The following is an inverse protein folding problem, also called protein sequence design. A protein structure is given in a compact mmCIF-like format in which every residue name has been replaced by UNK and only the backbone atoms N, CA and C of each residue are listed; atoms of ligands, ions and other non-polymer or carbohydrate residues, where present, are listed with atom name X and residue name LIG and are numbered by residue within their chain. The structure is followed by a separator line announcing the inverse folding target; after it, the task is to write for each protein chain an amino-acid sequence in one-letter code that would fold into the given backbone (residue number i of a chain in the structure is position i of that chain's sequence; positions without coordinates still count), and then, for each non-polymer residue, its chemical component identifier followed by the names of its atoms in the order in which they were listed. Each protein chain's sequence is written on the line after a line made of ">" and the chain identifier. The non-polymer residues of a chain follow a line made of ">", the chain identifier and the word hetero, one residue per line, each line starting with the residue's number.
data_IF_379310013636
#
_entry.id   IF_379310013636
#
_cell.length_a   1.000
_cell.length_b   1.000
_cell.length_c   1.000
_cell.angle_alpha   90.00
_cell.angle_beta   90.00
_cell.angle_gamma   90.00
#
_symmetry.space_group_name_H-M   'P 1'
#
loop_
_entity.id
_entity.type
_entity.pdbx_description
1 polymer ?
#
# COMPACT_ATOMS: atom_id res chain seq x y z
N UNK A 1 3.12 40.98 38.67
CA UNK A 1 3.39 39.78 37.97
C UNK A 1 3.29 38.84 38.76
N UNK A 2 2.70 38.15 39.41
CA UNK A 2 1.95 36.85 40.25
C UNK A 2 0.67 36.31 39.03
N UNK A 3 -0.52 37.63 38.83
CA UNK A 3 -1.65 37.11 38.35
C UNK A 3 -1.13 37.16 36.97
N UNK A 4 -0.40 37.64 36.29
CA UNK A 4 -0.21 37.56 35.08
C UNK A 4 0.30 35.99 34.64
N UNK A 5 1.31 35.93 35.83
CA UNK A 5 1.84 34.50 35.42
C UNK A 5 0.86 33.05 35.74
N UNK A 6 0.03 33.51 36.45
CA UNK A 6 -0.93 32.60 36.60
C UNK A 6 -1.96 32.40 35.57
N UNK A 7 -2.36 33.11 35.07
CA UNK A 7 -2.86 33.44 33.73
C UNK A 7 -2.56 33.04 32.12
N UNK A 8 -1.00 32.93 31.96
CA UNK A 8 0.03 32.56 31.61
C UNK A 8 -0.52 30.79 31.61
N UNK A 9 -0.19 30.44 32.71
CA UNK A 9 -0.44 29.12 33.06
C UNK A 9 -1.07 28.28 32.65
N UNK A 10 -2.07 29.34 32.32
CA UNK A 10 -3.73 28.85 32.44
C UNK A 10 -3.70 28.51 31.06
N UNK A 11 -3.53 29.49 30.21
CA UNK A 11 -3.41 29.37 28.71
C UNK A 11 -3.03 28.63 28.43
N UNK A 12 -1.30 28.14 28.86
CA UNK A 12 -0.63 27.00 28.15
C UNK A 12 -1.05 25.60 28.99
N UNK A 13 -1.57 25.58 30.02
CA UNK A 13 -2.55 24.34 30.53
C UNK A 13 -3.89 23.98 29.25
N UNK A 14 -4.60 24.62 29.02
CA UNK A 14 -5.37 24.71 27.96
C UNK A 14 -5.49 24.31 26.85
N UNK A 15 -3.93 24.66 25.92
CA UNK A 15 -3.41 24.83 25.03
C UNK A 15 -2.65 23.40 25.03
N UNK A 16 -2.22 22.71 26.10
CA UNK A 16 -1.83 21.69 26.06
C UNK A 16 -2.87 20.51 26.16
N UNK A 17 -3.58 20.40 26.86
CA UNK A 17 -4.81 19.39 27.02
C UNK A 17 -5.72 19.63 25.63
N UNK A 18 -6.22 20.73 24.87
CA UNK A 18 -5.96 20.78 23.47
C UNK A 18 -5.51 20.68 22.46
N UNK A 19 -4.14 20.32 22.44
CA UNK A 19 -3.42 19.97 21.40
C UNK A 19 -3.75 18.51 21.72
N UNK A 20 -3.31 17.57 23.04
CA UNK A 20 -3.45 16.19 23.61
C UNK A 20 -5.31 15.49 22.60
N UNK A 21 -5.96 16.39 23.22
CA UNK A 21 -7.06 15.89 22.48
C UNK A 21 -7.61 16.22 21.18
N UNK A 22 -7.11 16.91 20.67
CA UNK A 22 -6.86 16.90 19.23
C UNK A 22 -5.97 15.91 18.31
N UNK A 23 -4.64 15.99 19.26
CA UNK A 23 -3.79 14.32 19.23
C UNK A 23 -4.43 12.98 18.62
N UNK A 24 -5.02 12.69 20.09
CA UNK A 24 -5.74 11.17 20.11
C UNK A 24 -7.11 11.62 19.19
N UNK A 25 -7.99 12.51 19.29
CA UNK A 25 -8.93 12.73 18.05
C UNK A 25 -8.61 12.55 16.77
N UNK A 26 -7.63 12.87 16.41
CA UNK A 26 -6.70 12.52 14.73
C UNK A 26 -6.63 11.54 14.78
N UNK A 27 -5.72 10.69 15.85
CA UNK A 27 -5.01 9.42 15.72
C UNK A 27 -6.60 8.31 15.88
N UNK A 28 -7.22 8.70 16.21
CA UNK A 28 -8.53 7.68 16.00
C UNK A 28 -9.25 7.93 15.00
N UNK A 29 -9.20 9.71 14.16
CA UNK A 29 -9.80 9.42 12.85
C UNK A 29 -9.12 8.98 11.83
N UNK A 30 -7.81 8.62 11.64
CA UNK A 30 -6.63 8.27 10.88
C UNK A 30 -6.82 6.67 10.82
N UNK A 31 -7.41 6.11 12.63
CA UNK A 31 -7.06 5.04 12.39
C UNK A 31 -7.99 3.61 11.62
N UNK A 32 -7.25 2.82 11.05
CA UNK A 32 -8.42 1.78 10.39
C UNK A 32 -9.42 1.54 11.05
N UNK A 33 -10.56 1.20 11.26
CA UNK A 33 -11.57 0.34 11.88
C UNK A 33 -10.85 -1.33 12.06
N UNK A 34 -11.21 -1.99 12.86
CA UNK A 34 -10.87 -3.54 13.22
C UNK A 34 -10.95 -3.73 11.55
N UNK A 35 -9.62 -5.38 11.60
CA UNK A 35 -9.65 -6.44 10.21
C UNK A 35 -10.76 -7.43 11.00
N UNK A 36 -11.32 -7.40 9.45
CA UNK A 36 -12.88 -8.43 9.54
C UNK A 36 -12.94 -9.60 8.69
N UNK A 37 -11.29 -9.39 8.38
CA UNK A 37 -11.24 -10.80 7.37
C UNK A 37 -11.00 -12.20 8.28
N UNK A 38 -10.92 -12.68 8.04
CA UNK A 38 -11.13 -14.35 8.35
C UNK A 38 -10.58 -15.03 7.26
N UNK A 39 -9.20 -15.57 7.68
CA UNK A 39 -8.66 -16.08 6.53
C UNK A 39 -7.98 -17.29 6.84
N UNK A 40 -8.22 -18.25 5.82
CA UNK A 40 -7.52 -19.94 6.50
C UNK A 40 -6.49 -20.43 5.00
N UNK A 41 -6.03 -21.26 5.71
CA UNK A 41 -4.60 -21.84 5.25
C UNK A 41 -3.74 -20.91 4.23
N UNK A 42 -2.65 -21.78 3.80
CA UNK A 42 -1.62 -21.09 3.20
C UNK A 42 -2.36 -20.71 1.35
N UNK A 43 -1.93 -20.00 0.95
CA UNK A 43 -2.22 -19.81 0.14
C UNK A 43 -1.87 -20.94 -1.29
N UNK A 44 -0.44 -21.13 -1.15
CA UNK A 44 0.85 -21.89 -2.11
C UNK A 44 0.57 -20.71 -3.36
N UNK A 45 1.66 -21.02 -4.18
CA UNK A 45 1.70 -20.31 -5.51
C UNK A 45 0.88 -19.50 -6.40
N UNK A 46 0.58 -17.97 -5.76
CA UNK A 46 -0.23 -17.35 -7.38
C UNK A 46 0.01 -16.46 -7.93
N UNK A 47 -0.34 -16.68 -9.16
CA UNK A 47 0.52 -16.01 -10.49
C UNK A 47 -0.11 -14.87 -10.10
N UNK A 48 0.57 -13.34 -10.58
CA UNK A 48 0.48 -12.02 -10.48
C UNK A 48 0.11 -11.83 -12.48
N UNK A 49 -1.17 -11.29 -12.63
CA UNK A 49 -1.46 -10.79 -13.38
C UNK A 49 -0.91 -8.95 -13.50
N UNK A 50 -0.09 -8.36 -14.74
CA UNK A 50 -0.48 -6.63 -14.63
C UNK A 50 -1.53 -6.48 -15.41
N UNK A 51 -1.86 -5.59 -14.67
CA UNK A 51 -3.05 -4.99 -15.78
C UNK A 51 -2.32 -4.03 -17.01
N UNK A 52 -1.32 -3.97 -17.43
CA UNK A 52 -0.86 -3.55 -18.43
C UNK A 52 0.84 -3.79 -18.55
N UNK A 53 1.60 -3.46 -19.64
CA UNK A 53 2.83 -3.71 -19.98
C UNK A 53 3.95 -3.21 -18.85
N UNK A 54 3.52 -1.69 -18.41
CA UNK A 54 3.88 -0.77 -17.56
C UNK A 54 3.77 -1.32 -16.01
N UNK A 55 3.25 -2.45 -15.64
CA UNK A 55 2.71 -3.25 -14.84
C UNK A 55 2.60 -2.00 -13.86
N UNK A 56 1.34 -1.47 -14.03
CA UNK A 56 0.72 -0.20 -13.35
C UNK A 56 -0.55 -0.77 -12.34
N UNK A 57 -0.22 -2.02 -12.38
CA UNK A 57 -1.21 -2.72 -11.60
C UNK A 57 -1.10 -4.30 -11.32
N UNK A 58 -1.21 -4.59 -10.09
CA UNK A 58 -0.59 -6.09 -9.41
C UNK A 58 -2.23 -6.42 -9.29
N UNK A 59 -2.48 -7.16 -9.94
CA UNK A 59 -3.94 -8.11 -9.74
C UNK A 59 -3.79 -9.85 -9.86
N UNK A 60 -4.50 -10.05 -8.74
CA UNK A 60 -4.69 -11.38 -8.13
C UNK A 60 -5.74 -12.22 -8.76
N UNK A 61 -5.74 -13.51 -8.88
CA UNK A 61 -7.53 -14.27 -9.19
C UNK A 61 -7.61 -14.70 -8.18
N UNK A 62 -8.92 -14.37 -8.03
CA UNK A 62 -9.64 -14.74 -7.08
C UNK A 62 -10.96 -15.58 -7.62
N UNK A 63 -11.64 -16.79 -6.83
CA UNK A 63 -12.59 -17.45 -7.43
C UNK A 63 -13.74 -17.44 -6.36
N UNK A 64 -15.04 -17.57 -6.52
CA UNK A 64 -16.12 -18.01 -5.59
C UNK A 64 -16.68 -19.56 -5.85
N UNK A 65 -17.02 -20.02 -4.79
CA UNK A 65 -17.75 -21.59 -5.10
C UNK A 65 -18.36 -21.98 -5.98
N UNK A 66 -18.35 -22.89 -6.57
CA UNK A 66 -19.64 -23.01 -7.84
C UNK A 66 -19.68 -22.24 -8.89
N UNK A 67 -18.34 -21.09 -8.67
CA UNK A 67 -18.58 -20.69 -10.37
C UNK A 67 -16.98 -20.73 -11.22
N UNK A 68 -16.69 -21.24 -12.04
CA UNK A 68 -16.01 -21.28 -12.58
C UNK A 68 -15.28 -20.17 -13.47
N UNK A 69 -15.89 -18.89 -13.07
CA UNK A 69 -15.84 -17.18 -13.37
C UNK A 69 -13.98 -17.25 -12.80
N UNK A 70 -13.14 -16.69 -13.35
CA UNK A 70 -11.90 -16.25 -12.30
C UNK A 70 -11.85 -14.11 -12.66
N UNK A 71 -12.41 -14.15 -11.40
CA UNK A 71 -12.41 -12.53 -11.41
C UNK A 71 -10.49 -12.20 -10.81
N UNK A 72 -10.51 -11.06 -11.05
CA UNK A 72 -9.55 -10.18 -9.91
C UNK A 72 -9.63 -9.50 -9.11
N UNK A 73 -9.08 -9.23 -8.14
CA UNK A 73 -8.54 -7.87 -7.35
C UNK A 73 -7.37 -7.42 -7.81
N UNK A 74 -7.39 -6.05 -7.57
CA UNK A 74 -5.95 -5.36 -7.34
C UNK A 74 -5.48 -5.43 -5.83
N UNK A 75 -3.93 -6.37 -5.74
CA UNK A 75 -3.10 -6.39 -4.48
C UNK A 75 -2.95 -4.72 -4.01
N UNK A 76 -3.17 -3.85 -3.15
CA UNK A 76 -2.95 -2.75 -2.78
C UNK A 76 -2.93 -2.43 -0.95
N UNK A 77 -1.65 -2.48 -1.12
CA UNK A 77 -0.96 -2.25 0.16
C UNK A 77 -1.35 -0.52 0.55
N UNK A 78 -1.25 0.52 -0.07
CA UNK A 78 -1.74 1.82 -0.05
C UNK A 78 -3.39 1.63 0.29
N UNK A 79 -4.37 0.80 0.31
CA UNK A 79 -5.35 0.57 0.69
C UNK A 79 -5.20 -0.04 2.29
N UNK A 80 -6.03 0.54 3.00
CA UNK A 80 -5.72 -0.37 4.29
C UNK A 80 -6.86 -1.43 4.28
N UNK A 81 -7.91 -1.65 3.53
CA UNK A 81 -9.22 -2.66 3.88
C UNK A 81 -9.16 -3.19 2.24
N UNK A 82 -10.03 -4.15 2.07
CA UNK A 82 -10.04 -5.15 1.16
C UNK A 82 -11.75 -4.53 1.01
N UNK A 83 -11.57 -4.24 -0.01
CA UNK A 83 -13.09 -3.61 -1.16
C UNK A 83 -13.45 -4.08 -1.73
N UNK A 84 -15.05 -4.26 -2.37
CA UNK A 84 -15.76 -4.66 -3.61
C UNK A 84 -16.13 -3.42 -4.36
N UNK A 85 -16.33 -3.59 -6.01
CA UNK A 85 -17.00 -2.26 -6.43
C UNK A 85 -18.35 -2.93 -7.00
N UNK A 86 -19.12 -1.85 -6.34
CA UNK A 86 -20.36 -2.39 -6.55
C UNK A 86 -20.76 -2.58 -7.48
N UNK A 87 -20.64 -1.66 -9.05
CA UNK A 87 -20.95 -2.26 -10.07
C UNK A 87 -20.31 -3.53 -10.94
N UNK A 88 -19.26 -3.99 -10.33
CA UNK A 88 -18.58 -5.08 -10.87
C UNK A 88 -19.13 -6.47 -9.85
N UNK A 89 -20.15 -6.25 -8.65
CA UNK A 89 -20.31 -7.28 -7.95
C UNK A 89 -22.16 -7.20 -7.82
N UNK A 90 -22.46 -6.16 -7.81
CA UNK A 90 -23.91 -6.20 -8.07
C UNK A 90 -24.90 -7.42 -8.75
N UNK A 91 -24.37 -7.69 -9.72
CA UNK A 91 -25.01 -9.05 -10.28
C UNK A 91 -24.08 -10.71 -9.65
N UNK A 92 -23.32 -10.24 -9.11
CA UNK A 92 -22.46 -11.99 -8.47
C UNK A 92 -23.67 -11.96 -7.54
N UNK A 93 -24.10 -13.71 -7.44
CA UNK A 93 -24.71 -14.08 -6.44
C UNK A 93 -23.94 -14.49 -5.07
N UNK A 94 -22.49 -14.22 -5.27
CA UNK A 94 -21.88 -14.70 -4.09
C UNK A 94 -21.72 -13.42 -2.85
N UNK A 95 -22.56 -12.49 -3.51
CA UNK A 95 -22.38 -11.41 -2.69
C UNK A 95 -23.93 -10.86 -2.19
N UNK A 96 -23.88 -10.70 -0.42
CA UNK A 96 -25.03 -10.03 -0.07
C UNK A 96 -24.70 -8.78 0.26
N UNK A 97 -25.36 -7.70 -0.57
CA UNK A 97 -25.15 -6.29 -0.07
C UNK A 97 -25.73 -5.54 0.43
N UNK A 98 -25.78 -4.95 1.91
CA UNK A 98 -26.62 -4.19 2.08
C UNK A 98 -25.70 -2.66 2.73
N UNK A 99 -26.33 -1.63 1.86
CA UNK A 99 -25.86 -0.27 1.45
C UNK A 99 -24.33 -0.38 0.93
N UNK A 100 -23.19 0.25 2.10
CA UNK A 100 -21.94 0.38 1.70
C UNK A 100 -21.46 -1.24 2.31
N UNK A 101 -21.61 -2.45 2.46
CA UNK A 101 -21.19 -3.44 4.03
C UNK A 101 -21.82 -4.39 2.42
N UNK A 102 -20.59 -5.72 2.20
CA UNK A 102 -20.85 -6.87 1.46
C UNK A 102 -20.75 -8.41 2.38
N UNK A 103 -21.18 -9.09 2.47
CA UNK A 103 -20.96 -10.50 3.38
C UNK A 103 -20.51 -11.08 2.11
N UNK A 104 -19.49 -12.41 2.27
CA UNK A 104 -19.38 -13.18 0.97
C UNK A 104 -17.55 -13.76 1.50
N UNK A 105 -17.71 -14.62 0.51
CA UNK A 105 -16.69 -15.86 0.62
C UNK A 105 -15.86 -15.68 -0.69
N UNK A 106 -14.36 -16.02 -0.46
CA UNK A 106 -13.87 -15.97 -1.76
C UNK A 106 -12.42 -17.00 -1.61
N UNK A 107 -11.88 -17.59 -2.48
CA UNK A 107 -10.51 -17.69 -2.70
C UNK A 107 -9.89 -17.37 -3.43
N UNK A 108 -8.52 -17.32 -2.92
CA UNK A 108 -7.33 -17.25 -3.54
C UNK A 108 -5.84 -18.05 -3.48
N UNK A 109 -5.78 -18.32 -4.62
CA UNK A 109 -5.16 -19.55 -4.61
C UNK A 109 -6.12 -20.97 -3.87
N UNK A 110 -5.29 -21.59 -2.84
CA UNK A 110 -5.82 -22.01 -1.52
C UNK A 110 -6.29 -21.37 -0.31
N UNK A 111 -6.40 -20.38 0.03
CA UNK A 111 -6.91 -19.25 0.97
C UNK A 111 -7.99 -19.10 0.72
N UNK A 112 -8.92 -19.57 1.54
CA UNK A 112 -10.00 -19.10 1.74
C UNK A 112 -10.08 -17.55 2.75
N UNK A 113 -10.96 -16.95 1.98
CA UNK A 113 -11.20 -15.40 2.74
C UNK A 113 -12.53 -15.18 2.94
N UNK A 114 -12.91 -14.80 4.06
CA UNK A 114 -14.21 -14.34 4.32
C UNK A 114 -14.20 -13.00 5.08
N UNK A 115 -15.27 -12.64 5.14
CA UNK A 115 -16.21 -10.85 5.54
C UNK A 115 -17.13 -11.17 5.89
N UNK A 116 -18.32 -10.75 6.69
CA UNK A 116 -19.02 -10.31 7.12
C UNK A 116 -19.47 -8.55 6.71
N UNK A 117 -18.71 -8.08 6.37
CA UNK A 117 -18.35 -6.49 6.77
C UNK A 117 -17.11 -6.00 5.62
N UNK A 118 -17.25 -6.63 4.25
CA UNK A 118 -16.18 -6.21 3.19
C UNK A 118 -16.70 -4.34 3.00
N UNK A 119 -15.90 -3.91 2.71
CA UNK A 119 -16.39 -2.35 2.20
C UNK A 119 -16.71 -2.94 1.09
N UNK A 120 -18.05 -2.16 0.19
CA UNK A 120 -18.34 -1.63 -0.85
C UNK A 120 -18.03 -0.13 -1.15
N UNK A 121 -17.52 0.08 -2.49
CA UNK A 121 -17.26 1.35 -2.81
C UNK A 121 -17.85 1.42 -4.30
N UNK A 122 -18.69 2.70 -4.77
CA UNK A 122 -19.50 2.90 -5.31
C UNK A 122 -19.05 2.90 -6.99
N UNK A 123 -17.86 2.34 -7.49
CA UNK A 123 -16.80 1.86 -8.09
C UNK A 123 -17.32 1.13 -8.92
N UNK A 124 -16.20 0.81 -10.51
CA UNK A 124 -15.65 -0.43 -11.13
C UNK A 124 -17.16 -0.19 -12.24
N UNK A 125 -16.96 -1.10 -13.49
CA UNK A 125 -17.59 -1.34 -14.40
C UNK A 125 -18.38 -2.44 -14.18
N UNK A 126 -19.61 -2.71 -15.17
CA UNK A 126 -20.50 -3.89 -15.03
C UNK A 126 -19.17 -5.15 -16.15
N UNK A 127 -18.91 -6.17 -15.62
CA UNK A 127 -18.02 -7.25 -16.29
C UNK A 127 -18.85 -7.69 -17.67
N UNK A 128 -18.18 -7.54 -18.54
CA UNK A 128 -18.28 -7.81 -19.86
C UNK A 128 -17.39 -9.34 -19.88
N UNK A 129 -17.85 -9.75 -21.05
CA UNK A 129 -16.98 -10.91 -21.34
C UNK A 129 -16.08 -11.21 -22.07
N UNK A 130 -15.03 -10.01 -22.41
CA UNK A 130 -13.80 -10.33 -23.18
C UNK A 130 -13.04 -9.53 -22.15
N UNK A 131 -13.36 -8.47 -20.88
CA UNK A 131 -12.22 -7.96 -20.31
C UNK A 131 -12.19 -8.53 -18.84
N UNK A 132 -10.58 -8.56 -18.69
CA UNK A 132 -10.14 -8.66 -16.83
C UNK A 132 -11.40 -8.21 -15.92
N UNK A 133 -11.94 -9.25 -15.24
CA UNK A 133 -12.95 -8.89 -14.48
C UNK A 133 -12.67 -8.25 -13.16
N UNK A 134 -11.84 -7.07 -13.22
CA UNK A 134 -11.51 -6.75 -11.84
C UNK A 134 -12.56 -6.20 -10.75
N UNK A 135 -12.71 -7.38 -9.78
CA UNK A 135 -14.30 -6.70 -8.91
C UNK A 135 -13.84 -6.11 -7.39
N UNK A 136 -12.48 -5.56 -7.28
CA UNK A 136 -12.06 -5.06 -5.81
C UNK A 136 -10.53 -4.26 -6.19
N UNK A 137 -10.55 -4.37 -4.66
CA UNK A 137 -9.29 -3.82 -4.72
C UNK A 137 -8.73 -5.22 -2.83
N UNK A 138 -7.74 -5.90 -3.03
CA UNK A 138 -7.31 -6.50 -1.53
C UNK A 138 -6.45 -6.02 -1.42
N UNK A 139 -6.67 -4.92 0.17
CA UNK A 139 -6.06 -3.98 0.93
C UNK A 139 -4.96 -5.05 2.03
N UNK A 140 -4.21 -4.06 2.86
CA UNK A 140 -3.18 -4.76 3.57
C UNK A 140 -4.06 -4.91 5.11
N UNK A 141 -5.32 -5.36 4.90
CA UNK A 141 -5.68 -6.08 6.05
C UNK A 141 -5.25 -7.95 6.50
N UNK A 142 -5.18 -8.09 4.82
CA UNK A 142 -4.60 -9.22 4.09
C UNK A 142 -3.24 -9.96 5.01
N UNK A 143 -2.40 -8.59 5.18
CA UNK A 143 -1.54 -9.23 6.21
C UNK A 143 -1.62 -8.96 7.42
N UNK A 144 -2.12 -8.53 8.05
CA UNK A 144 -2.66 -8.25 9.50
C UNK A 144 -2.14 -9.71 9.79
N UNK A 145 -0.83 -9.72 10.91
CA UNK A 145 -0.72 -10.81 11.61
C UNK A 145 -0.49 -12.21 10.97
N UNK A 146 0.06 -11.96 9.68
CA UNK A 146 0.15 -12.88 8.40
C UNK A 146 1.87 -13.10 8.08
N UNK A 147 2.14 -13.99 7.87
CA UNK A 147 3.58 -13.73 6.91
C UNK A 147 3.40 -14.00 5.41
N UNK A 148 3.62 -13.13 4.15
CA UNK A 148 3.75 -13.25 2.89
C UNK A 148 5.11 -12.94 2.53
N UNK A 149 4.89 -14.17 0.92
CA UNK A 149 6.04 -13.53 -0.26
C UNK A 149 5.60 -13.01 -1.39
N UNK A 150 6.45 -11.71 -1.51
CA UNK A 150 5.74 -11.34 -3.48
C UNK A 150 7.51 -11.50 -4.19
N UNK A 151 7.40 -12.64 -5.04
CA UNK A 151 8.10 -12.90 -5.67
C UNK A 151 8.01 -12.10 -7.12
N UNK A 152 8.61 -11.12 -7.25
CA UNK A 152 8.17 -9.92 -8.40
C UNK A 152 8.80 -10.67 -9.91
N UNK A 153 9.92 -11.23 -9.68
CA UNK A 153 11.17 -11.95 -10.77
C UNK A 153 10.20 -13.16 -11.37
N UNK A 154 9.60 -14.04 -10.59
CA UNK A 154 8.32 -15.21 -10.92
C UNK A 154 7.32 -14.50 -10.60
N UNK A 155 6.85 -13.04 -10.80
CA UNK A 155 5.60 -12.83 -10.90
C UNK A 155 4.55 -13.84 -10.02
N UNK A 156 4.71 -13.81 -8.69
CA UNK A 156 3.83 -14.56 -8.31
C UNK A 156 3.69 -14.46 -6.25
N UNK A 157 2.73 -14.40 -6.30
CA UNK A 157 2.42 -14.01 -4.51
C UNK A 157 1.98 -15.42 -3.31
N UNK A 158 2.50 -15.28 -2.40
CA UNK A 158 2.34 -16.89 -1.19
C UNK A 158 1.70 -15.82 -0.19
N UNK A 159 0.71 -16.23 0.21
CA UNK A 159 -0.47 -15.41 1.64
C UNK A 159 -0.24 -16.64 2.65
N UNK A 160 -0.46 -15.85 3.96
CA UNK A 160 -0.91 -16.66 4.96
C UNK A 160 -0.05 -17.98 5.60
N UNK A 161 1.67 -17.55 5.47
CA UNK A 161 2.62 -18.63 5.66
C UNK A 161 2.78 -19.06 7.02
N UNK A 162 2.70 -20.44 6.81
CA UNK A 162 3.06 -20.75 8.57
C UNK A 162 4.41 -20.25 9.18
N UNK A 163 5.50 -20.60 8.39
CA UNK A 163 6.86 -20.39 8.36
C UNK A 163 7.54 -19.55 7.59
N UNK A 164 8.42 -18.47 8.02
CA UNK A 164 9.60 -17.78 7.19
C UNK A 164 10.26 -18.69 6.49
N UNK A 165 10.42 -18.90 4.93
CA UNK A 165 11.63 -19.37 4.26
C UNK A 165 12.58 -19.41 4.84
N UNK A 166 13.22 -20.85 4.66
CA UNK A 166 14.34 -21.37 5.36
C UNK A 166 15.35 -20.48 4.65
N UNK A 167 15.90 -19.76 3.26
CA UNK A 167 16.13 -18.99 2.59
C UNK A 167 16.39 -17.49 3.13
N UNK A 168 15.19 -16.96 3.87
CA UNK A 168 15.21 -15.55 4.21
C UNK A 168 15.22 -15.54 6.06
N UNK A 169 16.18 -16.77 6.60
CA UNK A 169 16.50 -16.73 7.76
C UNK A 169 18.03 -15.97 8.11
N UNK A 170 17.65 -14.69 9.09
CA UNK A 170 18.99 -14.15 9.08
C UNK A 170 19.08 -12.98 8.35
N UNK A 171 18.21 -12.95 7.20
CA UNK A 171 18.20 -12.28 6.32
C UNK A 171 17.30 -11.30 6.51
N UNK A 172 16.46 -11.11 7.40
CA UNK A 172 15.26 -10.05 7.78
C UNK A 172 16.18 -8.73 8.57
N UNK A 173 15.10 -8.00 8.14
CA UNK A 173 14.95 -6.64 9.07
C UNK A 173 13.60 -5.98 9.96
N UNK A 174 14.00 -5.15 11.02
CA UNK A 174 12.61 -4.53 11.38
C UNK A 174 12.13 -3.43 10.69
N UNK A 175 10.93 -4.19 10.42
CA UNK A 175 9.94 -2.77 9.76
C UNK A 175 8.64 -2.12 10.60
N UNK A 176 8.07 -1.19 9.84
CA UNK A 176 6.64 -1.03 10.93
C UNK A 176 5.13 -1.35 10.02
N UNK A 177 4.58 -1.74 10.03
CA UNK A 177 3.57 -1.97 10.46
C UNK A 177 2.36 -1.64 11.09
N UNK A 178 1.86 -0.25 10.86
CA UNK A 178 0.98 0.71 11.63
C UNK A 178 0.02 1.23 11.33
N UNK A 179 -1.16 0.94 11.57
CA UNK A 179 -2.58 1.55 10.76
C UNK A 179 -2.89 0.59 9.48
N UNK A 180 -1.99 -0.37 8.98
CA UNK A 180 -1.72 -0.85 8.23
C UNK A 180 -1.01 -0.50 6.65
N UNK A 181 0.04 0.25 7.00
CA UNK A 181 0.87 0.86 6.30
C UNK A 181 2.24 0.57 6.55
N UNK A 182 3.00 -0.04 5.52
CA UNK A 182 4.26 -0.97 5.75
C UNK A 182 5.10 0.48 5.31
N UNK A 183 5.79 0.37 6.72
CA UNK A 183 7.36 1.26 6.82
C UNK A 183 8.62 0.76 6.88
N UNK A 184 9.07 0.90 5.49
CA UNK A 184 10.51 0.56 5.40
C UNK A 184 11.46 1.34 5.99
N UNK A 185 11.95 0.96 6.85
CA UNK A 185 13.13 1.65 7.13
C UNK A 185 14.45 1.73 6.10
N UNK A 186 15.06 2.83 5.58
CA UNK A 186 16.60 2.17 4.38
C UNK A 186 17.04 3.46 4.84
N UNK A 187 18.51 3.38 4.11
CA UNK A 187 19.18 4.69 3.38
C UNK A 187 19.23 5.00 2.56
N UNK A 188 19.44 6.16 2.38
CA UNK A 188 19.64 6.69 1.12
C UNK A 188 20.26 7.80 0.78
N UNK A 189 21.66 7.77 0.21
CA UNK A 189 22.73 9.05 0.17
C UNK A 189 23.43 9.19 1.39
N UNK A 190 23.32 7.91 2.32
CA UNK A 190 24.05 7.91 3.67
C UNK A 190 22.77 8.34 4.53
N UNK A 191 21.33 9.10 4.19
CA UNK A 191 20.51 9.23 5.07
C UNK A 191 19.74 8.49 5.46
N UNK A 192 19.10 8.23 6.91
CA UNK A 192 18.27 7.05 7.70
C UNK A 192 17.43 8.00 6.84
N UNK A 193 16.02 7.03 6.09
CA UNK A 193 15.04 7.38 5.76
C UNK A 193 13.75 6.45 5.95
N UNK A 194 12.71 6.90 5.79
CA UNK A 194 11.62 6.11 5.90
C UNK A 194 11.10 5.77 4.73
N UNK A 195 10.31 4.76 4.25
CA UNK A 195 9.58 4.76 3.17
C UNK A 195 8.35 3.94 3.15
N UNK A 196 7.29 4.78 2.45
CA UNK A 196 5.82 3.96 2.42
C UNK A 196 5.95 2.86 1.36
N UNK A 197 5.88 1.81 1.73
CA UNK A 197 5.44 0.72 0.24
C UNK A 197 4.01 0.35 0.56
N UNK A 198 3.83 0.61 -1.22
CA UNK A 198 2.51 0.73 -1.39
C UNK A 198 2.09 0.07 -3.00
N UNK A 199 1.31 -1.14 -2.34
CA UNK A 199 1.71 -1.92 -4.10
C UNK A 199 0.42 -1.46 -5.08
N UNK A 200 0.04 -0.60 -4.24
CA UNK A 200 -1.14 -0.10 -5.83
C UNK A 200 -0.86 0.98 -6.70
N UNK A 201 0.35 1.78 -5.82
CA UNK A 201 1.56 2.94 -6.84
C UNK A 201 2.97 2.06 -7.64
N UNK A 202 2.03 1.09 -8.22
CA UNK A 202 2.71 0.28 -9.05
C UNK A 202 3.77 0.39 -10.17
N UNK A 203 3.55 1.49 -10.62
CA UNK A 203 3.95 2.53 -12.07
C UNK A 203 5.38 2.84 -11.87
N UNK A 204 5.39 3.11 -10.43
CA UNK A 204 6.52 4.43 -10.06
C UNK A 204 7.60 3.25 -8.95
N UNK A 205 9.04 3.40 -9.31
CA UNK A 205 10.13 3.13 -8.12
C UNK A 205 9.58 4.48 -6.72
N UNK A 206 10.12 5.20 -6.85
CA UNK A 206 10.36 6.11 -5.47
C UNK A 206 9.23 7.25 -6.31
N UNK A 207 8.63 7.42 -5.27
CA UNK A 207 7.56 9.21 -5.61
C UNK A 207 7.69 9.62 -4.37
N UNK A 208 8.37 11.09 -4.37
CA UNK A 208 9.02 11.88 -3.31
C UNK A 208 8.45 13.27 -3.86
N UNK A 209 8.83 13.71 -2.96
CA UNK A 209 8.51 15.46 -2.87
C UNK A 209 9.28 16.27 -3.99
N UNK A 210 9.06 16.97 -4.19
CA UNK A 210 10.44 18.09 -5.63
C UNK A 210 11.87 18.38 -5.54
N UNK A 211 11.56 18.84 -3.78
CA UNK A 211 13.44 18.87 -3.23
C UNK A 211 14.06 17.37 -3.52
N UNK A 212 13.51 16.74 -2.95
CA UNK A 212 14.35 15.10 -3.07
C UNK A 212 14.06 14.57 -4.70
N UNK A 213 13.15 15.01 -5.29
CA UNK A 213 13.09 14.57 -6.77
C UNK A 213 14.39 15.28 -7.31
N UNK A 214 14.40 16.86 -7.06
CA UNK A 214 15.60 17.13 -7.82
C UNK A 214 16.63 17.23 -7.08
N UNK A 215 17.03 16.41 -5.90
CA UNK A 215 18.46 16.15 -5.68
C UNK A 215 18.80 14.49 -5.98
N UNK A 216 17.62 13.57 -6.34
CA UNK A 216 17.97 12.03 -6.89
C UNK A 216 17.79 12.55 -8.00
N UNK A 217 17.34 13.05 -8.74
CA UNK A 217 17.36 12.91 -10.57
C UNK A 217 18.80 13.38 -11.38
N UNK A 218 19.32 12.31 -12.14
CA UNK A 218 19.99 12.80 -12.87
C UNK A 218 20.10 14.26 -13.35
N UNK A 219 21.38 15.31 -13.77
CA UNK A 219 21.23 16.52 -13.77
C UNK A 219 20.69 16.60 -15.31
N UNK A 220 20.92 15.26 -16.55
CA UNK A 220 20.88 15.26 -17.92
C UNK A 220 19.55 14.68 -18.09
N UNK A 221 18.98 14.25 -17.00
CA UNK A 221 17.95 13.55 -17.37
C UNK A 221 16.78 13.99 -18.18
N UNK A 222 15.93 13.37 -19.19
CA UNK A 222 14.99 13.71 -20.01
C UNK A 222 13.62 13.34 -19.17
N UNK A 223 12.79 13.96 -18.76
CA UNK A 223 11.97 14.62 -17.77
C UNK A 223 10.60 13.64 -18.46
N UNK A 224 10.31 12.70 -18.46
CA UNK A 224 8.40 12.06 -18.79
C UNK A 224 7.48 12.59 -17.83
N UNK A 225 6.74 13.32 -18.45
CA UNK A 225 5.31 14.19 -18.09
C UNK A 225 4.12 13.27 -18.49
N UNK A 226 3.45 12.70 -17.31
CA UNK A 226 2.37 11.97 -17.54
C UNK A 226 0.89 12.72 -16.85
N UNK A 227 0.15 12.63 -17.92
CA UNK A 227 -1.23 13.64 -17.15
C UNK A 227 -2.41 12.13 -16.63
N UNK A 228 -2.25 11.90 -15.07
CA UNK A 228 -3.44 10.88 -14.60
C UNK A 228 -4.79 11.55 -14.06
N UNK A 229 -5.97 11.16 -13.99
CA UNK A 229 -7.20 12.02 -13.29
C UNK A 229 -7.07 10.64 -12.41
N UNK A 230 -7.42 11.52 -10.76
CA UNK A 230 -7.44 10.98 -9.47
C UNK A 230 -8.70 11.35 -8.69
N UNK A 231 -9.75 10.61 -8.34
CA UNK A 231 -10.90 11.39 -8.13
C UNK A 231 -11.38 12.60 -8.24
N UNK A 232 -11.10 12.71 -9.90
CA UNK A 232 -11.33 14.34 -10.13
C UNK A 232 -10.23 15.34 -10.55
N UNK A 233 -9.29 15.21 -9.66
CA UNK A 233 -7.89 15.69 -9.69
C UNK A 233 -6.99 15.59 -10.41
N UNK A 234 -6.86 16.27 -11.53
CA UNK A 234 -5.50 16.27 -12.69
C UNK A 234 -4.35 15.96 -12.14
N UNK A 235 -3.69 15.16 -11.97
CA UNK A 235 -2.48 14.77 -11.22
C UNK A 235 -1.17 14.72 -12.29
N UNK A 236 -0.24 15.41 -12.34
CA UNK A 236 0.72 15.73 -13.18
C UNK A 236 1.84 14.61 -12.86
N UNK A 237 2.61 13.72 -13.39
CA UNK A 237 3.65 13.11 -12.85
C UNK A 237 4.75 13.54 -13.63
N UNK A 238 6.26 14.02 -13.04
CA UNK A 238 7.28 14.05 -13.33
C UNK A 238 8.50 12.71 -13.20
N UNK A 239 8.53 11.89 -14.10
CA UNK A 239 9.48 10.72 -13.83
C UNK A 239 10.80 11.62 -14.64
N UNK A 240 12.37 11.44 -13.58
CA UNK A 240 13.19 11.29 -13.88
C UNK A 240 14.29 10.04 -13.83
N UNK A 241 15.22 10.16 -14.85
CA UNK A 241 16.14 8.69 -14.48
C UNK A 241 17.46 9.51 -13.22
N UNK A 242 17.29 8.24 -11.97
CA UNK A 242 18.36 8.37 -11.42
C UNK A 242 19.15 6.85 -11.52
N UNK A 243 20.42 7.17 -10.24
CA UNK A 243 21.58 6.09 -9.90
C UNK A 243 21.51 6.24 -9.26
N UNK A 244 21.40 6.29 -7.85
CA UNK A 244 20.97 6.39 -6.36
C UNK A 244 20.57 5.15 -5.92
N UNK A 245 21.33 4.87 -4.65
CA UNK A 245 21.09 3.17 -4.49
C UNK A 245 20.66 3.45 -2.86
N UNK A 246 19.31 2.46 -2.57
CA UNK A 246 18.70 2.43 -1.67
C UNK A 246 18.61 0.94 -0.78
N UNK A 247 19.62 1.48 0.54
CA UNK A 247 19.89 0.17 1.29
C UNK A 247 19.16 0.08 2.45
N UNK A 248 19.12 -1.38 2.20
CA UNK A 248 17.73 -1.96 3.10
C UNK A 248 18.37 -3.08 3.85
N UNK A 249 18.81 -2.55 5.02
CA UNK A 249 19.71 -3.61 5.76
C UNK A 249 20.59 -3.98 4.96
N UNK A 250 20.75 -5.41 4.67
CA UNK A 250 22.12 -6.22 3.55
C UNK A 250 21.60 -5.97 2.30
N UNK A 251 20.42 -5.65 1.94
CA UNK A 251 19.92 -5.19 0.42
C UNK A 251 20.34 -4.43 0.10
N UNK A 252 20.69 -4.23 -1.06
CA UNK A 252 21.00 -2.67 -2.00
C UNK A 252 20.48 -2.77 -3.26
N UNK A 253 19.58 -2.39 -3.94
CA UNK A 253 18.99 -1.81 -5.06
C UNK A 253 18.78 -0.64 -5.36
N UNK A 254 19.32 -0.24 -6.39
CA UNK A 254 19.31 0.83 -7.94
C UNK A 254 18.14 1.00 -7.77
N UNK A 255 18.33 2.94 -7.29
CA UNK A 255 16.79 3.70 -8.00
C UNK A 255 17.03 4.26 -9.12
N UNK A 256 16.83 3.30 -10.20
CA UNK A 256 16.66 4.10 -11.57
C UNK A 256 15.79 4.88 -12.16
N UNK A 257 14.63 4.67 -11.63
CA UNK A 257 14.06 6.26 -11.66
C UNK A 257 13.25 6.72 -10.71
N UNK A 258 12.82 7.90 -10.47
CA UNK A 258 12.51 8.68 -9.37
C UNK A 258 11.11 9.88 -9.76
N UNK A 259 10.51 9.80 -9.21
CA UNK A 259 8.99 10.62 -9.98
C UNK A 259 8.53 11.66 -8.56
N UNK A 260 7.80 12.53 -9.09
CA UNK A 260 7.33 13.60 -8.19
C UNK A 260 5.37 14.07 -8.65
N UNK A 261 4.55 14.43 -8.24
CA UNK A 261 3.41 14.57 -8.54
C UNK A 261 2.88 16.21 -8.11
N UNK A 262 2.34 16.58 -9.21
CA UNK A 262 1.65 18.13 -9.02
C UNK A 262 0.26 17.66 -9.16
N UNK A 263 -0.62 18.62 -8.40
CA UNK A 263 -1.79 18.46 -8.33
C UNK A 263 -2.68 17.83 -6.86
N UNK A 264 -1.11 17.86 -5.44
CA UNK A 264 -1.97 17.54 -4.39
C UNK A 264 -2.33 19.03 -4.15
N UNK A 265 -3.34 18.85 -3.02
CA UNK A 265 -3.62 19.80 -2.22
C UNK A 265 -2.20 20.64 -1.31
N UNK A 266 -2.17 21.82 -0.77
CA UNK A 266 -1.12 21.78 -0.39
C UNK A 266 -0.85 21.10 1.16
N UNK A 267 -2.37 20.97 1.71
CA UNK A 267 -2.25 20.03 3.08
C UNK A 267 -1.72 18.75 2.66
N UNK A 268 -1.89 17.84 1.99
CA UNK A 268 -1.47 17.16 1.03
C UNK A 268 0.01 16.91 1.07
N UNK A 269 0.80 18.06 0.36
CA UNK A 269 2.26 17.70 0.55
C UNK A 269 2.72 17.88 1.75
N UNK A 270 2.50 18.76 2.22
CA UNK A 270 2.89 18.89 4.33
C UNK A 270 1.85 18.05 4.73
N UNK A 271 1.59 17.73 4.55
CA UNK A 271 1.15 16.05 5.56
C UNK A 271 2.54 14.57 5.22
N UNK A 272 2.66 14.69 3.92
CA UNK A 272 3.66 13.79 3.45
C UNK A 272 4.93 14.35 3.74
N UNK A 273 5.71 15.67 3.92
CA UNK A 273 6.85 16.20 4.19
C UNK A 273 6.74 16.25 5.47
N UNK A 274 5.82 16.11 6.46
CA UNK A 274 5.70 16.76 7.80
C UNK A 274 5.85 15.25 8.45
N UNK A 275 5.60 14.08 7.62
CA UNK A 275 5.57 12.78 8.15
C UNK A 275 6.48 12.15 8.24
N UNK A 276 7.85 12.76 8.38
CA UNK A 276 9.04 11.92 8.15
C UNK A 276 9.28 11.24 7.46
N UNK A 277 8.53 10.87 6.52
CA UNK A 277 8.68 9.97 5.27
C UNK A 277 9.28 10.57 4.11
N UNK A 278 10.36 9.61 3.52
CA UNK A 278 11.16 10.14 2.49
C UNK A 278 10.61 10.02 1.38
N UNK A 279 9.79 9.19 0.87
CA UNK A 279 8.79 9.21 0.10
C UNK A 279 7.92 7.62 0.11
N UNK A 280 7.59 7.16 -0.82
CA UNK A 280 6.74 6.29 -1.08
C UNK A 280 7.00 5.13 -2.27
N UNK A 281 8.02 3.85 -2.07
CA UNK A 281 7.83 3.01 -2.88
C UNK A 281 6.89 1.80 -3.39
N UNK A 282 6.73 1.93 -5.14
CA UNK A 282 5.73 1.12 -5.28
C UNK A 282 6.68 -0.17 -6.04
N UNK A 283 5.80 -1.23 -6.58
CA UNK A 283 6.50 -2.57 -7.25
C UNK A 283 7.71 -2.40 -8.17
N UNK A 284 7.72 -1.08 -8.69
CA UNK A 284 8.67 -1.26 -9.75
C UNK A 284 10.61 -1.40 -9.59
N UNK A 285 10.39 -0.66 -8.51
CA UNK A 285 11.79 -1.05 -7.62
C UNK A 285 12.07 -2.53 -6.70
N UNK A 286 10.99 -3.02 -6.87
CA UNK A 286 11.12 -4.62 -6.54
C UNK A 286 10.85 -5.77 -7.56
N UNK A 287 11.14 -5.41 -8.89
CA UNK A 287 11.25 -5.84 -9.90
C UNK A 287 11.41 -6.83 -10.39
N UNK A 288 12.92 -6.89 -9.99
CA UNK A 288 14.14 -8.00 -10.72
C UNK A 288 14.21 -8.87 -8.57
N UNK A 289 13.51 -8.91 -8.09
CA UNK A 289 13.35 -8.90 -6.05
C UNK A 289 12.17 -9.80 -5.79
N UNK A 290 12.64 -10.59 -4.53
CA UNK A 290 11.63 -11.08 -3.36
C UNK A 290 11.62 -10.59 -2.62
N UNK A 291 10.44 -10.20 -1.86
CA UNK A 291 9.87 -9.38 -0.66
C UNK A 291 9.29 -10.41 0.25
N UNK A 292 9.88 -10.93 1.64
CA UNK A 292 9.53 -11.32 2.27
C UNK A 292 8.66 -10.49 3.77
N UNK A 293 7.23 -10.57 3.93
CA UNK A 293 6.70 -9.58 4.91
C UNK A 293 5.81 -10.58 5.96
N UNK A 294 6.57 -10.50 7.30
CA UNK A 294 6.37 -10.98 8.38
C UNK A 294 5.51 -9.85 9.04
N UNK A 295 3.74 -9.82 9.24
CA UNK A 295 3.41 -8.22 9.99
C UNK A 295 3.02 -8.93 11.40
N UNK A 296 3.27 -10.64 11.69
CA UNK A 296 3.01 -10.81 12.79
C UNK A 296 4.51 -10.30 14.53
N UNK A 297 5.43 -10.56 13.64
CA UNK A 297 6.90 -10.00 13.77
C UNK A 297 7.04 -8.93 13.55
N UNK A 298 6.78 -8.11 12.49
CA UNK A 298 7.50 -7.28 11.89
C UNK A 298 8.78 -7.25 11.23
N UNK A 299 9.02 -8.13 10.75
CA UNK A 299 10.13 -8.70 9.99
C UNK A 299 10.17 -8.56 8.65
N UNK A 300 11.05 -8.21 7.90
CA UNK A 300 11.43 -7.72 6.30
C UNK A 300 12.21 -7.76 5.59
N UNK A 301 12.13 -9.14 4.71
CA UNK A 301 13.73 -9.51 3.61
C UNK A 301 13.49 -9.24 2.48
N UNK A 302 14.64 -8.69 1.93
CA UNK A 302 14.20 -8.51 0.58
C UNK A 302 15.74 -8.99 -0.57
N UNK A 303 15.89 -9.87 -1.23
CA UNK A 303 16.23 -10.49 -1.92
C UNK A 303 16.37 -10.52 -3.46
#
# INVERSE_FOLDING_TARGET
>A
MKQIKKIIIGIFTILFFSLIIAFFYFEKKFSPENNYLTVKNESGKINITWLDENKNALLLPINFKNDTTTYYVQFDTGSPYTTFYKNSIKNLPHFQINDNIGNGIFEIGKTEIKSEKFKIIDYGKETDNDEIKIVGTLGADILENRKTIINFKDNSIEFNLKKTPNYFTGQTFDFKFRKRKIIIPATLNNNKDKFLYDSGTSAYELLTNKENWQKLKLSNSKIIIEKGNSWGNVLTTYTAQSKNEIHFSKAKVTLKQVTYVEGFSKTQYYLMKFSGMSGMLGNRIFLDKEIFIDCENQQMGIK
#
